data_IF_508375909061
#
_entry.id   IF_508375909061
#
_cell.length_a   1.000
_cell.length_b   1.000
_cell.length_c   1.000
_cell.angle_alpha   90.00
_cell.angle_beta   90.00
_cell.angle_gamma   90.00
#
_symmetry.space_group_name_H-M   'P 1'
#
loop_
_entity.id
_entity.type
_entity.pdbx_description
1 polymer ?
#
# COMPACT_ATOMS: atom_id res chain seq x y z
N UNK A 1 -3.43 6.26 -13.90
CA UNK A 1 -4.17 5.25 -13.01
C UNK A 1 -3.16 4.63 -12.11
N UNK A 2 -2.17 3.81 -13.08
CA UNK A 2 -1.15 3.11 -12.87
C UNK A 2 -0.39 3.32 -11.45
N UNK A 3 0.37 4.63 -12.04
CA UNK A 3 1.27 5.69 -11.02
C UNK A 3 0.48 5.00 -9.22
N UNK A 4 -0.98 5.74 -9.45
CA UNK A 4 -1.61 5.11 -8.14
C UNK A 4 -1.86 3.67 -7.69
N UNK A 5 -1.33 3.10 -8.20
CA UNK A 5 -1.04 1.51 -8.24
C UNK A 5 0.01 1.01 -7.76
N UNK A 6 0.87 2.15 -7.74
CA UNK A 6 2.05 1.68 -7.74
C UNK A 6 3.09 0.88 -8.61
N UNK A 7 2.82 1.85 -9.83
CA UNK A 7 3.49 1.30 -11.21
C UNK A 7 3.97 2.06 -11.66
N UNK A 8 5.14 2.35 -12.22
CA UNK A 8 5.54 3.10 -13.23
C UNK A 8 5.70 3.07 -14.60
N UNK A 9 6.09 4.17 -15.37
CA UNK A 9 5.69 4.20 -16.95
C UNK A 9 6.29 2.29 -17.65
N UNK A 10 7.45 1.78 -16.88
CA UNK A 10 7.94 0.75 -17.81
C UNK A 10 7.17 -0.58 -16.89
N UNK A 11 6.80 -0.20 -15.73
CA UNK A 11 5.81 -1.62 -15.48
C UNK A 11 4.30 -1.43 -15.92
N UNK A 12 3.89 -0.42 -16.26
CA UNK A 12 2.67 -0.23 -16.56
C UNK A 12 2.76 -0.31 -18.17
N UNK A 13 3.55 -0.49 -18.87
CA UNK A 13 3.88 -0.90 -20.15
C UNK A 13 4.19 -2.32 -19.99
N UNK A 14 5.54 -3.14 -19.38
CA UNK A 14 5.46 -4.37 -19.15
C UNK A 14 3.84 -5.22 -19.04
N UNK A 15 3.02 -4.30 -17.84
CA UNK A 15 2.37 -5.54 -17.78
C UNK A 15 1.08 -5.60 -19.09
N UNK A 16 0.73 -4.12 -19.46
CA UNK A 16 -0.22 -4.42 -20.30
C UNK A 16 0.20 -4.64 -21.59
N UNK A 17 1.78 -4.62 -22.36
CA UNK A 17 2.34 -5.36 -23.33
C UNK A 17 2.17 -6.78 -23.53
N UNK A 18 2.23 -7.68 -22.14
CA UNK A 18 2.91 -8.84 -21.81
C UNK A 18 1.09 -9.11 -21.47
N UNK A 19 0.09 -8.71 -20.97
CA UNK A 19 -1.16 -9.07 -20.62
C UNK A 19 -1.76 -9.37 -22.11
N UNK A 20 -1.75 -8.14 -22.52
CA UNK A 20 -2.36 -7.88 -23.99
C UNK A 20 -2.01 -8.93 -25.17
N UNK A 21 -0.52 -9.34 -24.98
CA UNK A 21 0.04 -10.97 -25.67
C UNK A 21 -0.73 -11.93 -25.72
N UNK A 22 -1.56 -11.92 -25.28
CA UNK A 22 -2.40 -12.92 -24.76
C UNK A 22 -4.14 -12.79 -24.68
N UNK A 23 -4.59 -14.01 -25.40
CA UNK A 23 -6.00 -13.77 -25.19
C UNK A 23 -6.77 -12.79 -26.42
N UNK A 24 -8.01 -12.17 -26.05
CA UNK A 24 -9.35 -11.58 -26.53
C UNK A 24 -9.80 -10.83 -26.16
N UNK A 25 -10.69 -9.51 -26.82
CA UNK A 25 -11.80 -9.07 -25.84
C UNK A 25 -12.83 -9.79 -26.99
N UNK A 26 -13.71 -9.37 -25.75
CA UNK A 26 -15.10 -10.59 -26.19
C UNK A 26 -16.76 -9.27 -26.29
N UNK A 27 -17.17 -9.18 -27.50
CA UNK A 27 -18.06 -8.00 -27.63
C UNK A 27 -19.03 -8.69 -29.17
N UNK A 28 -19.09 -9.59 -29.32
CA UNK A 28 -19.74 -10.29 -30.61
C UNK A 28 -20.88 -9.69 -31.02
N UNK A 29 -21.99 -9.17 -30.01
CA UNK A 29 -22.73 -8.53 -30.40
C UNK A 29 -23.60 -7.15 -29.94
N UNK A 30 -24.26 -7.07 -29.84
CA UNK A 30 -25.57 -5.81 -29.02
C UNK A 30 -25.19 -6.09 -27.21
N UNK A 31 -24.67 -5.18 -26.29
CA UNK A 31 -24.38 -4.93 -25.15
C UNK A 31 -25.35 -5.13 -24.31
N UNK A 32 -26.40 -4.62 -24.76
CA UNK A 32 -28.01 -4.49 -24.24
C UNK A 32 -28.73 -5.84 -24.07
N UNK A 33 -27.95 -6.84 -24.46
CA UNK A 33 -28.75 -8.53 -24.83
C UNK A 33 -27.82 -8.92 -23.33
N UNK A 34 -26.83 -8.46 -22.84
CA UNK A 34 -26.02 -8.86 -21.21
C UNK A 34 -27.25 -8.30 -20.04
N UNK A 35 -27.48 -9.65 -19.53
CA UNK A 35 -28.25 -9.37 -18.34
C UNK A 35 -27.19 -8.70 -17.04
N UNK A 36 -27.87 -8.52 -16.11
CA UNK A 36 -28.01 -7.90 -14.60
C UNK A 36 -26.17 -8.55 -14.10
N UNK A 37 -25.67 -8.14 -13.58
CA UNK A 37 -24.15 -8.54 -12.72
C UNK A 37 -25.14 -9.67 -11.83
N UNK A 38 -24.00 -10.19 -11.28
CA UNK A 38 -24.06 -11.41 -10.16
C UNK A 38 -24.91 -11.08 -8.79
N UNK A 39 -24.85 -9.43 -8.45
CA UNK A 39 -25.53 -9.05 -7.11
C UNK A 39 -26.94 -9.01 -8.07
N UNK A 40 -27.86 -8.31 -9.01
CA UNK A 40 -28.53 -7.95 -10.26
C UNK A 40 -28.92 -9.22 -10.08
N UNK A 41 -28.93 -10.69 -10.47
CA UNK A 41 -29.40 -11.59 -10.98
C UNK A 41 -30.23 -12.38 -10.22
N UNK A 42 -31.11 -13.24 -10.98
CA UNK A 42 -31.82 -14.36 -10.07
C UNK A 42 -31.14 -15.17 -9.82
N UNK A 43 -31.47 -15.49 -8.95
CA UNK A 43 -31.45 -16.39 -7.46
C UNK A 43 -30.58 -17.56 -8.18
N UNK A 44 -31.80 -18.38 -9.50
CA UNK A 44 -30.96 -19.55 -10.33
C UNK A 44 -30.06 -19.16 -10.87
N UNK A 45 -29.61 -18.15 -11.11
CA UNK A 45 -28.21 -18.32 -11.50
C UNK A 45 -26.82 -18.80 -10.40
N UNK A 46 -27.48 -18.61 -9.21
CA UNK A 46 -25.98 -19.74 -8.35
C UNK A 46 -25.11 -18.62 -8.42
N UNK A 47 -25.06 -16.99 -8.34
CA UNK A 47 -23.91 -16.47 -8.19
C UNK A 47 -23.45 -15.80 -9.15
N UNK A 48 -23.54 -16.63 -10.45
CA UNK A 48 -23.44 -15.81 -11.81
C UNK A 48 -24.21 -14.75 -12.14
N UNK A 49 -23.53 -13.87 -12.92
CA UNK A 49 -24.42 -12.76 -14.05
C UNK A 49 -23.83 -12.72 -15.08
N UNK A 50 -23.97 -11.35 -15.87
CA UNK A 50 -24.00 -10.92 -17.12
C UNK A 50 -24.54 -12.28 -18.14
N UNK A 51 -25.42 -12.70 -17.81
CA UNK A 51 -26.05 -13.79 -19.09
C UNK A 51 -26.54 -13.28 -20.15
N UNK A 52 -26.02 -13.69 -21.29
CA UNK A 52 -25.81 -13.28 -22.61
C UNK A 52 -27.55 -13.88 -23.14
N UNK A 53 -28.13 -12.35 -24.06
CA UNK A 53 -29.39 -13.07 -24.47
C UNK A 53 -29.09 -13.01 -25.52
N UNK A 54 -27.80 -13.12 -26.24
CA UNK A 54 -27.50 -12.88 -27.49
C UNK A 54 -26.90 -14.19 -28.22
N UNK A 55 -27.23 -14.77 -29.09
CA UNK A 55 -27.18 -16.28 -29.76
C UNK A 55 -27.23 -17.15 -29.22
N UNK A 56 -26.55 -17.94 -28.84
CA UNK A 56 -25.91 -18.95 -28.08
C UNK A 56 -25.59 -18.33 -26.24
N UNK A 57 -24.83 -17.00 -26.25
CA UNK A 57 -24.61 -16.34 -25.07
C UNK A 57 -23.02 -16.57 -24.97
N UNK A 58 -22.18 -17.38 -25.21
CA UNK A 58 -21.18 -18.21 -24.74
C UNK A 58 -20.33 -18.15 -25.79
N UNK A 59 -18.90 -18.75 -25.95
CA UNK A 59 -18.21 -18.97 -26.92
C UNK A 59 -17.48 -17.57 -28.30
N UNK A 60 -17.70 -18.03 -29.08
CA UNK A 60 -17.78 -17.08 -30.80
C UNK A 60 -19.00 -16.43 -30.71
N UNK A 61 -20.02 -16.45 -29.45
CA UNK A 61 -21.04 -15.09 -29.14
C UNK A 61 -20.92 -14.41 -27.91
N UNK A 62 -20.01 -14.87 -27.29
CA UNK A 62 -19.69 -13.71 -25.95
C UNK A 62 -19.38 -12.68 -25.95
N UNK A 63 -20.24 -12.36 -24.89
CA UNK A 63 -20.08 -10.23 -24.42
C UNK A 63 -19.63 -9.87 -23.32
N UNK A 64 -18.68 -9.29 -23.38
CA UNK A 64 -18.22 -8.69 -22.02
C UNK A 64 -17.64 -6.77 -21.87
N UNK A 65 -17.03 -7.03 -22.50
CA UNK A 65 -16.29 -5.64 -22.88
C UNK A 65 -16.73 -4.61 -23.54
N UNK A 66 -17.50 -5.50 -24.69
CA UNK A 66 -18.12 -4.77 -25.95
C UNK A 66 -17.14 -5.16 -26.98
N UNK A 67 -15.89 -4.43 -26.88
CA UNK A 67 -14.97 -4.37 -27.81
C UNK A 67 -14.33 -6.01 -28.11
N UNK A 68 -14.02 -6.09 -29.42
CA UNK A 68 -14.24 -7.66 -30.15
C UNK A 68 -12.89 -8.12 -30.65
N UNK A 69 -12.24 -8.54 -30.83
CA UNK A 69 -11.49 -9.16 -31.06
C UNK A 69 -10.22 -9.58 -30.13
N UNK A 70 -8.59 -10.27 -30.74
CA UNK A 70 -7.50 -10.65 -30.28
C UNK A 70 -6.36 -9.29 -30.75
N UNK A 71 -5.49 -9.36 -29.93
CA UNK A 71 -4.68 -8.25 -29.74
C UNK A 71 -3.72 -8.86 -30.98
N UNK A 72 -3.10 -10.12 -31.05
CA UNK A 72 -2.11 -10.80 -31.65
C UNK A 72 -2.32 -11.94 -32.82
N UNK A 73 -2.21 -11.96 -33.79
CA UNK A 73 -2.22 -13.43 -34.68
C UNK A 73 -2.27 -14.99 -33.88
N UNK A 74 -1.34 -14.58 -32.51
CA UNK A 74 -1.01 -16.49 -31.60
C UNK A 74 -1.41 -16.03 -30.13
N UNK A 75 -2.81 -15.34 -30.23
CA UNK A 75 -3.04 -15.47 -28.79
C UNK A 75 -2.77 -16.11 -27.68
N UNK A 76 -2.57 -17.48 -27.89
CA UNK A 76 -2.28 -18.26 -26.83
C UNK A 76 -0.82 -18.61 -26.79
N UNK A 77 0.25 -17.90 -27.34
CA UNK A 77 1.38 -18.14 -27.18
C UNK A 77 2.25 -16.75 -26.75
N UNK A 78 3.55 -16.69 -25.85
CA UNK A 78 4.39 -15.75 -25.15
C UNK A 78 4.85 -15.51 -26.62
N UNK A 79 5.09 -14.76 -27.32
CA UNK A 79 6.01 -14.12 -28.09
C UNK A 79 6.37 -12.56 -28.27
N UNK A 80 6.82 -12.26 -28.72
CA UNK A 80 6.86 -10.47 -29.59
C UNK A 80 5.51 -9.93 -30.42
N UNK A 81 5.06 -10.80 -30.98
CA UNK A 81 3.59 -10.22 -31.89
C UNK A 81 3.04 -9.40 -31.58
N UNK A 82 2.30 -8.96 -30.10
CA UNK A 82 2.30 -7.77 -29.36
C UNK A 82 2.74 -6.45 -30.35
N UNK A 83 4.01 -6.17 -29.72
CA UNK A 83 5.00 -5.43 -30.80
C UNK A 83 4.90 -5.06 -32.12
N UNK A 84 5.12 -6.11 -32.90
CA UNK A 84 4.96 -6.00 -34.33
C UNK A 84 3.30 -5.26 -34.60
N UNK A 85 2.73 -6.05 -34.07
CA UNK A 85 0.86 -5.73 -34.24
C UNK A 85 0.89 -4.19 -34.00
N UNK A 86 1.31 -4.04 -33.00
CA UNK A 86 1.27 -2.35 -32.68
C UNK A 86 2.19 -1.28 -32.86
N UNK A 87 3.35 -1.89 -33.70
CA UNK A 87 4.41 -0.39 -34.13
C UNK A 87 4.30 -0.75 -35.50
N UNK A 88 4.04 -1.79 -36.47
CA UNK A 88 4.08 -1.76 -37.82
C UNK A 88 3.19 -1.65 -38.41
N UNK A 89 2.15 -1.39 -37.96
CA UNK A 89 0.96 -1.81 -38.86
C UNK A 89 0.08 -0.03 -38.45
N UNK A 90 -0.83 0.47 -39.45
CA UNK A 90 -1.10 1.69 -39.34
C UNK A 90 -2.35 1.57 -38.92
N UNK A 91 -3.66 1.90 -38.19
CA UNK A 91 -4.76 1.55 -37.64
C UNK A 91 -5.94 2.58 -38.07
N UNK A 92 -6.90 2.37 -38.37
CA UNK A 92 -8.41 2.68 -38.34
C UNK A 92 -9.40 2.42 -37.21
N UNK A 93 -9.96 3.66 -37.08
CA UNK A 93 -10.67 3.28 -36.07
C UNK A 93 -12.24 3.33 -36.35
N UNK A 94 -12.44 1.82 -35.64
CA UNK A 94 -13.91 0.97 -36.07
C UNK A 94 -14.55 0.62 -35.40
N UNK A 95 -16.16 0.31 -35.01
CA UNK A 95 -16.93 0.01 -34.38
C UNK A 95 -16.78 -1.40 -34.12
N UNK A 96 -16.64 -2.43 -33.11
CA UNK A 96 -16.93 -4.02 -33.08
C UNK A 96 -18.41 -3.87 -33.44
N UNK A 97 -18.78 -5.23 -33.19
CA UNK A 97 -20.46 -5.64 -33.17
C UNK A 97 -21.55 -5.34 -32.02
N UNK A 98 -20.45 -5.05 -31.35
CA UNK A 98 -21.29 -4.22 -29.99
C UNK A 98 -21.96 -2.62 -30.25
N UNK A 99 -20.51 -2.17 -31.36
CA UNK A 99 -20.61 -0.53 -31.66
C UNK A 99 -19.52 -0.04 -30.29
N UNK A 100 -18.58 -0.44 -29.90
CA UNK A 100 -17.60 -0.44 -29.28
C UNK A 100 -16.29 0.69 -29.95
N UNK A 101 -16.21 1.50 -29.99
CA UNK A 101 -14.87 2.18 -30.37
C UNK A 101 -13.69 1.16 -30.18
N UNK A 102 -13.13 0.39 -31.30
CA UNK A 102 -11.77 0.18 -31.30
C UNK A 102 -11.03 0.35 -32.41
N UNK A 103 -9.71 -0.25 -32.46
CA UNK A 103 -8.64 0.06 -33.71
C UNK A 103 -8.26 -1.58 -34.05
N UNK A 104 -8.03 -1.31 -35.84
CA UNK A 104 -7.61 -2.56 -36.47
C UNK A 104 -6.78 -2.21 -37.75
N UNK A 105 -5.67 -3.32 -37.97
CA UNK A 105 -4.65 -2.57 -38.97
C UNK A 105 -5.66 -2.55 -40.49
N UNK A 106 -5.60 -1.36 -40.83
CA UNK A 106 -5.82 -0.93 -42.31
C UNK A 106 -5.81 -1.91 -43.13
N UNK A 107 -6.98 -2.40 -43.48
CA UNK A 107 -7.36 -2.99 -44.77
C UNK A 107 -7.18 -5.09 -44.31
N UNK A 108 -7.07 -5.09 -42.65
CA UNK A 108 -6.68 -6.22 -42.36
C UNK A 108 -6.03 -7.15 -43.08
N UNK A 109 -4.63 -7.37 -43.35
CA UNK A 109 -3.94 -8.71 -43.77
C UNK A 109 -3.68 -9.22 -43.39
N UNK A 110 -3.65 -10.30 -44.36
CA UNK A 110 -3.98 -11.84 -43.86
C UNK A 110 -2.89 -11.95 -43.13
N UNK A 111 -1.43 -11.59 -42.87
CA UNK A 111 -0.68 -11.70 -41.50
C UNK A 111 -0.80 -11.60 -40.04
N UNK A 112 -1.96 -10.40 -40.02
CA UNK A 112 -2.63 -9.66 -38.95
C UNK A 112 -3.59 -10.57 -38.13
N UNK A 113 -4.33 -11.72 -39.33
CA UNK A 113 -5.48 -12.09 -38.77
C UNK A 113 -5.37 -13.18 -37.79
N UNK A 114 -6.33 -13.47 -36.54
CA UNK A 114 -6.49 -14.03 -35.48
C UNK A 114 -6.98 -15.34 -36.08
N UNK A 115 -6.84 -16.69 -35.60
CA UNK A 115 -7.63 -17.45 -35.52
C UNK A 115 -8.65 -17.10 -34.65
N UNK A 116 -10.00 -17.67 -35.09
CA UNK A 116 -11.16 -17.60 -34.22
C UNK A 116 -11.36 -18.43 -32.95
N UNK A 117 -11.34 -17.96 -32.21
CA UNK A 117 -11.39 -18.86 -31.00
C UNK A 117 -12.05 -20.44 -30.56
N UNK A 118 -13.56 -20.23 -31.33
CA UNK A 118 -14.09 -21.72 -30.78
C UNK A 118 -14.43 -22.05 -32.89
N UNK A 119 -14.28 -21.58 -33.30
CA UNK A 119 -14.56 -21.98 -34.79
C UNK A 119 -13.34 -22.32 -35.47
N UNK A 120 -12.72 -23.80 -36.00
CA UNK A 120 -11.63 -24.26 -36.84
C UNK A 120 -11.34 -24.03 -37.55
N UNK A 121 -10.33 -23.72 -38.29
CA UNK A 121 -9.40 -22.61 -39.50
C UNK A 121 -10.54 -21.79 -39.58
N UNK A 122 -11.38 -21.27 -39.14
CA UNK A 122 -11.86 -19.40 -39.39
C UNK A 122 -10.62 -18.69 -38.90
N UNK A 123 -10.73 -17.53 -39.34
CA UNK A 123 -9.69 -16.61 -39.32
C UNK A 123 -10.67 -14.89 -39.03
N UNK A 124 -10.33 -14.04 -37.97
CA UNK A 124 -10.93 -13.13 -37.64
C UNK A 124 -10.01 -12.04 -37.20
N UNK A 125 -10.24 -10.42 -37.78
CA UNK A 125 -9.69 -9.27 -37.48
C UNK A 125 -8.67 -9.01 -36.67
N UNK A 126 -7.96 -9.21 -35.70
CA UNK A 126 -7.03 -8.60 -34.54
C UNK A 126 -7.65 -6.55 -34.35
N UNK A 127 -7.38 -6.57 -32.73
CA UNK A 127 -8.12 -5.10 -32.61
C UNK A 127 -6.72 -4.90 -31.38
N UNK A 128 -6.76 -3.47 -31.75
CA UNK A 128 -6.31 -2.51 -30.47
C UNK A 128 -7.41 -1.82 -29.85
N UNK A 129 -6.99 -1.31 -28.53
CA UNK A 129 -7.85 -0.63 -27.69
C UNK A 129 -7.03 0.69 -28.14
N UNK A 130 -7.97 2.25 -27.51
CA UNK A 130 -7.34 2.88 -27.23
C UNK A 130 -6.15 3.14 -26.38
N UNK A 131 -6.35 2.29 -25.47
CA UNK A 131 -5.33 2.31 -24.44
C UNK A 131 -4.02 1.70 -25.01
N UNK A 132 -4.28 0.54 -26.35
CA UNK A 132 -3.07 0.12 -26.51
C UNK A 132 -2.55 1.10 -27.12
N UNK A 133 -3.08 1.81 -28.19
CA UNK A 133 -2.71 3.07 -28.97
C UNK A 133 -1.94 4.05 -28.35
N UNK A 134 -2.39 4.27 -27.00
CA UNK A 134 -1.97 5.22 -26.56
C UNK A 134 -0.19 5.01 -25.93
N UNK A 135 0.36 3.58 -26.34
CA UNK A 135 1.61 3.23 -26.17
C UNK A 135 2.23 3.27 -27.12
N UNK A 136 1.48 3.29 -28.29
CA UNK A 136 2.01 3.77 -29.99
C UNK A 136 2.73 5.26 -29.91
N UNK A 137 1.37 6.33 -29.66
CA UNK A 137 1.61 7.71 -29.86
C UNK A 137 2.26 8.43 -29.00
N UNK A 138 2.05 8.08 -27.45
CA UNK A 138 2.73 8.27 -26.54
C UNK A 138 4.55 8.69 -26.91
N UNK A 139 4.79 9.76 -26.91
CA UNK A 139 6.57 9.51 -26.88
C UNK A 139 7.21 8.97 -25.64
N UNK A 140 6.89 8.52 -24.80
CA UNK A 140 7.80 8.22 -23.37
C UNK A 140 7.71 6.98 -23.77
N UNK A 141 6.28 6.22 -23.61
CA UNK A 141 5.72 5.20 -24.09
C UNK A 141 6.05 4.52 -25.37
N UNK A 142 6.38 4.79 -25.90
CA UNK A 142 6.94 5.13 -27.55
C UNK A 142 8.63 4.11 -27.41
N UNK A 143 9.13 5.22 -26.60
CA UNK A 143 10.51 4.74 -26.53
C UNK A 143 10.81 3.27 -25.88
N UNK A 144 9.57 3.40 -24.62
CA UNK A 144 9.60 1.43 -23.83
C UNK A 144 8.95 0.48 -24.77
N UNK A 145 8.17 0.73 -25.45
CA UNK A 145 8.00 -0.50 -26.52
C UNK A 145 8.63 -0.67 -27.51
N UNK A 146 9.58 0.57 -27.99
CA UNK A 146 10.34 0.18 -28.86
C UNK A 146 11.37 -0.62 -28.40
N UNK A 147 11.93 -0.64 -27.68
CA UNK A 147 13.04 -1.00 -26.18
C UNK A 147 12.74 -2.54 -26.02
N UNK A 148 11.18 -3.24 -25.88
CA UNK A 148 11.04 -3.69 -25.39
C UNK A 148 11.03 -5.09 -26.15
N UNK A 149 10.44 -4.36 -27.55
CA UNK A 149 10.69 -5.04 -28.71
C UNK A 149 12.13 -5.68 -29.29
N UNK A 150 13.51 -4.54 -29.07
CA UNK A 150 14.49 -4.48 -29.48
C UNK A 150 14.96 -5.65 -28.75
N UNK A 151 14.91 -5.66 -27.53
CA UNK A 151 15.30 -6.73 -25.98
C UNK A 151 14.21 -7.68 -25.61
N UNK A 152 13.46 -8.67 -26.31
CA UNK A 152 13.06 -9.99 -25.73
C UNK A 152 12.64 -10.24 -24.46
N UNK A 153 14.10 -10.67 -24.27
CA UNK A 153 15.07 -11.20 -22.92
C UNK A 153 14.29 -10.08 -21.61
N UNK A 154 14.34 -8.65 -22.27
CA UNK A 154 14.33 -7.35 -21.06
C UNK A 154 13.06 -7.65 -20.98
N UNK A 155 12.22 -7.04 -22.05
CA UNK A 155 10.95 -7.29 -21.74
C UNK A 155 10.03 -8.43 -20.67
N UNK A 156 10.66 -9.95 -20.98
CA UNK A 156 10.08 -10.65 -20.71
C UNK A 156 10.41 -11.17 -18.86
N UNK A 157 11.44 -10.28 -18.24
CA UNK A 157 12.18 -10.32 -17.14
C UNK A 157 11.39 -8.92 -16.30
N UNK A 158 10.97 -7.44 -17.09
CA UNK A 158 10.10 -6.49 -16.71
C UNK A 158 8.75 -7.14 -16.52
N UNK A 159 8.11 -8.20 -17.06
CA UNK A 159 6.89 -8.22 -16.90
C UNK A 159 6.80 -9.28 -16.47
N UNK A 160 7.76 -10.62 -15.81
CA UNK A 160 7.42 -10.95 -14.86
C UNK A 160 7.62 -10.50 -13.41
N UNK A 161 8.61 -9.18 -13.31
CA UNK A 161 8.96 -8.78 -12.07
C UNK A 161 7.13 -7.58 -11.57
N UNK A 162 6.87 -6.63 -12.72
CA UNK A 162 5.88 -6.34 -12.90
C UNK A 162 4.78 -7.02 -12.81
N UNK A 163 3.67 -8.26 -13.40
CA UNK A 163 3.18 -9.28 -12.68
C UNK A 163 3.46 -9.38 -11.23
N UNK A 164 4.61 -10.02 -10.49
CA UNK A 164 4.55 -10.79 -9.10
C UNK A 164 4.63 -9.19 -8.25
N UNK A 165 4.63 -7.93 -8.79
CA UNK A 165 4.65 -6.86 -8.06
C UNK A 165 3.13 -6.60 -8.02
N UNK A 166 2.24 -6.66 -9.03
CA UNK A 166 0.77 -6.29 -9.42
C UNK A 166 0.17 -7.87 -8.31
N UNK A 167 0.87 -8.53 -8.07
CA UNK A 167 -0.28 -9.76 -7.40
C UNK A 167 0.02 -9.89 -6.28
N UNK A 168 1.32 -9.27 -5.37
CA UNK A 168 1.69 -9.16 -3.64
C UNK A 168 2.16 -7.98 -3.49
N UNK A 169 2.00 -6.56 -3.69
CA UNK A 169 1.73 -5.43 -3.43
C UNK A 169 1.27 -5.04 -2.38
N UNK A 170 0.29 -5.76 -2.12
CA UNK A 170 -0.64 -5.68 -0.91
C UNK A 170 -0.63 -6.99 0.34
N UNK A 171 0.09 -7.71 0.55
CA UNK A 171 0.44 -9.03 1.10
C UNK A 171 1.74 -8.47 2.05
N UNK A 172 2.24 -7.01 1.85
CA UNK A 172 3.39 -6.69 2.93
C UNK A 172 4.57 -7.27 3.30
N UNK A 173 5.13 -7.15 4.44
CA UNK A 173 6.90 -7.64 4.80
C UNK A 173 6.97 -9.12 3.74
N UNK A 174 7.74 -9.39 3.38
CA UNK A 174 7.87 -10.88 2.68
C UNK A 174 8.01 -11.89 3.97
N UNK A 175 7.86 -11.70 4.90
CA UNK A 175 7.75 -12.63 6.29
C UNK A 175 6.79 -12.96 6.56
N UNK A 176 5.41 -13.06 5.27
CA UNK A 176 3.90 -12.94 5.50
C UNK A 176 3.92 -13.54 4.13
N UNK A 177 4.76 -13.95 3.10
CA UNK A 177 4.71 -14.77 2.05
C UNK A 177 5.37 -16.31 2.21
N UNK A 178 4.13 -17.63 2.03
CA UNK A 178 4.12 -18.75 2.13
C UNK A 178 4.55 -19.93 1.01
N UNK A 179 4.89 -20.90 1.21
CA UNK A 179 5.02 -22.01 -0.09
C UNK A 179 6.62 -21.93 -0.55
N UNK A 180 6.86 -23.02 -1.48
CA UNK A 180 8.20 -23.35 -2.21
C UNK A 180 8.71 -22.16 -3.24
N UNK A 181 7.92 -21.52 -3.42
CA UNK A 181 7.87 -20.70 -4.78
C UNK A 181 7.94 -19.23 -4.55
N UNK A 182 8.63 -18.38 -3.20
CA UNK A 182 8.83 -17.63 -2.85
C UNK A 182 10.34 -17.05 -3.28
N UNK A 183 10.77 -15.89 -4.13
CA UNK A 183 11.30 -15.06 -4.25
C UNK A 183 12.84 -15.29 -3.37
N UNK A 184 13.92 -15.62 -3.88
CA UNK A 184 14.73 -15.35 -2.65
C UNK A 184 15.16 -14.05 -2.43
N UNK A 185 15.14 -13.27 -4.50
CA UNK A 185 15.91 -11.84 -4.17
C UNK A 185 14.65 -11.06 -3.06
N UNK A 186 14.92 -9.67 -2.49
CA UNK A 186 14.04 -9.06 -1.29
C UNK A 186 13.95 -7.60 -2.95
N UNK A 187 12.92 -7.51 -3.20
CA UNK A 187 12.54 -6.50 -4.35
C UNK A 187 12.50 -5.14 -3.32
N UNK A 188 12.82 -3.84 -4.00
CA UNK A 188 12.88 -2.49 -2.91
C UNK A 188 11.07 -2.26 -2.35
N UNK A 189 10.27 -2.83 -3.33
CA UNK A 189 8.78 -2.18 -3.10
C UNK A 189 8.23 -2.73 -2.09
N UNK A 190 8.86 -3.93 -1.69
CA UNK A 190 8.33 -5.20 -0.31
C UNK A 190 8.74 -4.01 1.16
N UNK A 191 9.53 -3.20 1.13
CA UNK A 191 10.13 -2.15 2.07
C UNK A 191 10.92 -3.08 3.10
N UNK A 192 12.31 -4.33 2.34
CA UNK A 192 12.43 -5.49 2.99
C UNK A 192 13.17 -4.74 4.16
N UNK A 193 13.36 -5.87 4.96
CA UNK A 193 13.86 -5.57 6.63
C UNK A 193 15.16 -6.77 6.64
N UNK A 194 16.35 -5.80 7.06
CA UNK A 194 17.32 -6.90 7.38
C UNK A 194 17.44 -8.38 8.15
N UNK A 195 18.22 -9.41 7.85
CA UNK A 195 18.22 -10.27 8.90
C UNK A 195 18.69 -9.81 10.61
N UNK A 196 18.38 -10.19 11.74
CA UNK A 196 18.94 -9.79 12.77
C UNK A 196 20.76 -10.11 12.98
N UNK A 197 21.27 -9.40 13.22
CA UNK A 197 22.99 -9.47 13.36
C UNK A 197 23.69 -10.24 14.73
N UNK A 198 22.44 -10.42 15.57
CA UNK A 198 22.96 -10.87 16.79
C UNK A 198 21.76 -11.40 17.72
N UNK A 199 21.74 -11.85 18.85
CA UNK A 199 21.07 -13.06 19.54
C UNK A 199 19.96 -11.62 20.17
N UNK A 200 18.34 -12.24 20.20
CA UNK A 200 17.16 -11.29 20.80
C UNK A 200 17.78 -11.14 22.07
N UNK A 201 17.69 -9.96 22.60
CA UNK A 201 17.51 -9.54 23.80
C UNK A 201 16.87 -9.74 25.00
N UNK A 202 17.42 -10.31 26.00
CA UNK A 202 16.28 -11.22 27.09
C UNK A 202 16.33 -10.07 28.45
N UNK A 203 15.50 -10.93 29.32
CA UNK A 203 14.80 -10.12 30.30
C UNK A 203 15.43 -9.37 31.08
N UNK A 204 17.30 -9.79 31.04
CA UNK A 204 17.70 -8.93 31.67
C UNK A 204 18.39 -7.80 31.32
N UNK A 205 18.91 -7.66 29.83
CA UNK A 205 18.86 -7.10 29.09
C UNK A 205 17.75 -5.80 28.81
N UNK A 206 16.46 -6.28 28.64
CA UNK A 206 15.51 -5.46 28.97
C UNK A 206 15.38 -4.42 29.34
N UNK A 207 15.33 -5.00 30.69
CA UNK A 207 15.22 -4.44 32.27
C UNK A 207 16.73 -3.14 32.63
N UNK A 208 17.56 -3.80 32.03
CA UNK A 208 18.74 -2.53 31.67
C UNK A 208 18.71 -1.94 31.08
N UNK A 209 18.11 -1.64 30.00
CA UNK A 209 17.69 -0.66 28.75
C UNK A 209 16.92 0.07 29.00
N UNK A 210 15.50 -0.77 29.76
CA UNK A 210 14.36 0.35 30.82
C UNK A 210 14.87 1.56 31.53
N UNK A 211 16.21 0.49 32.32
CA UNK A 211 16.66 1.38 33.23
C UNK A 211 17.79 2.68 32.86
N UNK A 212 18.28 2.33 31.47
CA UNK A 212 18.95 3.44 30.93
C UNK A 212 18.27 4.42 30.14
N UNK A 213 17.31 4.15 30.12
CA UNK A 213 16.15 4.90 28.57
C UNK A 213 15.31 6.01 30.17
N UNK A 214 14.93 5.56 31.42
CA UNK A 214 14.84 6.37 32.27
C UNK A 214 15.77 7.32 32.92
N UNK A 215 17.08 6.84 32.98
CA UNK A 215 18.10 7.76 33.64
C UNK A 215 18.47 9.06 31.96
N UNK A 216 18.01 8.31 30.99
CA UNK A 216 18.15 9.56 30.02
C UNK A 216 17.01 10.62 30.03
N UNK A 217 16.11 11.09 31.03
CA UNK A 217 15.53 11.82 31.32
C UNK A 217 14.93 12.56 30.25
N UNK A 218 14.15 11.47 29.11
CA UNK A 218 13.25 11.62 28.44
C UNK A 218 11.66 12.02 28.83
N UNK A 219 11.29 13.24 28.32
CA UNK A 219 9.63 12.88 29.10
C UNK A 219 9.13 11.98 28.63
N UNK A 220 7.71 11.63 29.40
CA UNK A 220 6.52 10.58 29.15
C UNK A 220 5.95 11.02 27.56
N UNK A 221 6.06 12.61 27.25
CA UNK A 221 5.32 12.59 26.13
C UNK A 221 6.31 12.26 24.91
N UNK A 222 7.72 12.86 25.22
CA UNK A 222 8.68 12.46 24.24
C UNK A 222 8.71 10.91 23.54
N UNK A 223 8.70 10.05 24.51
CA UNK A 223 8.63 8.71 25.12
C UNK A 223 7.54 7.86 23.98
N UNK A 224 6.49 8.30 24.81
CA UNK A 224 4.77 7.78 23.88
C UNK A 224 4.69 8.18 22.16
N UNK A 225 5.36 9.59 22.21
CA UNK A 225 5.34 10.19 20.57
C UNK A 225 6.03 9.88 19.69
N UNK A 226 7.16 9.35 19.83
CA UNK A 226 8.25 8.72 19.44
C UNK A 226 8.03 7.61 18.72
N UNK A 227 7.63 6.51 19.84
CA UNK A 227 6.96 5.31 19.40
C UNK A 227 5.51 5.22 18.32
N UNK A 228 4.83 6.26 19.58
CA UNK A 228 3.79 5.76 18.44
C UNK A 228 4.29 6.68 16.82
N UNK A 229 4.81 7.29 16.28
CA UNK A 229 5.39 8.10 15.68
C UNK A 229 5.81 6.88 14.20
N UNK A 230 6.88 6.12 15.16
CA UNK A 230 6.84 4.79 14.50
C UNK A 230 5.85 3.82 14.05
N UNK A 231 5.09 3.67 15.41
CA UNK A 231 4.13 2.28 14.90
C UNK A 231 3.11 3.02 13.91
N UNK A 232 2.78 4.09 14.56
CA UNK A 232 1.10 4.32 13.82
C UNK A 232 1.31 4.36 12.25
N UNK A 233 2.75 4.58 11.44
CA UNK A 233 2.70 4.47 9.97
C UNK A 233 1.83 3.02 9.47
N UNK A 234 1.70 2.05 10.73
CA UNK A 234 1.39 0.76 9.81
C UNK A 234 -0.12 1.36 9.28
N UNK A 235 -0.91 0.03 8.27
CA UNK A 235 -2.02 0.29 8.11
C UNK A 235 -2.42 -1.00 6.91
N UNK A 236 -2.93 -1.93 8.06
CA UNK A 236 -3.83 -3.58 7.63
C UNK A 236 -4.08 -3.67 6.33
N UNK A 237 -4.50 -2.13 5.41
CA UNK A 237 -5.06 -2.46 4.38
C UNK A 237 -4.17 -3.29 2.91
N UNK A 238 -2.58 -3.00 3.49
CA UNK A 238 -1.63 -3.36 2.84
C UNK A 238 -0.61 -3.94 3.24
N UNK A 239 -0.84 -4.05 4.51
CA UNK A 239 0.43 -4.01 5.86
C UNK A 239 1.44 -3.39 5.57
N UNK A 240 1.93 -2.41 4.73
CA UNK A 240 2.80 -1.32 4.77
C UNK A 240 3.20 -0.98 6.15
N UNK A 241 4.27 0.08 6.28
CA UNK A 241 5.19 0.98 7.56
C UNK A 241 5.13 -0.24 8.56
N UNK A 242 4.57 0.47 9.92
CA UNK A 242 4.42 0.22 11.19
C UNK A 242 6.83 0.75 11.57
N UNK A 243 7.04 0.13 12.90
CA UNK A 243 7.86 0.53 13.85
C UNK A 243 8.81 -0.62 13.36
N UNK A 244 8.96 -1.57 12.44
CA UNK A 244 9.75 -2.52 12.11
C UNK A 244 10.93 -2.05 11.28
N UNK A 245 12.21 -1.68 11.03
CA UNK A 245 13.06 -1.50 10.16
C UNK A 245 13.54 -0.11 10.86
N UNK A 246 13.06 0.70 11.71
CA UNK A 246 13.65 1.62 12.71
C UNK A 246 13.44 2.54 11.61
N UNK A 247 12.70 2.76 10.55
CA UNK A 247 12.48 3.38 9.59
C UNK A 247 12.38 4.93 9.73
N UNK A 248 11.38 5.16 11.08
CA UNK A 248 11.47 6.37 11.72
C UNK A 248 12.66 7.71 11.50
N UNK A 249 13.99 7.11 11.55
CA UNK A 249 15.06 7.63 11.38
C UNK A 249 15.44 8.20 9.66
N UNK A 250 14.96 7.32 9.12
CA UNK A 250 15.39 7.47 7.68
C UNK A 250 14.31 8.77 6.80
N UNK A 251 14.94 8.78 5.76
CA UNK A 251 13.63 9.85 4.92
C UNK A 251 13.00 8.84 4.07
N UNK A 252 11.72 9.62 4.23
CA UNK A 252 10.85 10.47 4.17
C UNK A 252 10.58 10.66 5.44
N UNK A 253 10.29 10.01 6.70
CA UNK A 253 9.56 9.76 7.70
C UNK A 253 10.42 10.65 8.77
N UNK A 254 11.54 10.87 8.89
CA UNK A 254 12.50 11.71 10.06
C UNK A 254 12.15 13.37 9.49
N UNK A 255 11.51 12.91 7.93
CA UNK A 255 11.30 14.68 7.99
C UNK A 255 10.03 15.36 7.27
N UNK A 256 8.85 14.19 7.71
CA UNK A 256 7.43 14.29 8.04
C UNK A 256 6.81 15.90 9.16
N UNK A 257 6.64 16.64 8.99
CA UNK A 257 6.12 17.84 9.49
C UNK A 257 5.19 16.55 10.89
N UNK A 258 4.67 16.28 11.02
CA UNK A 258 3.66 15.29 11.60
C UNK A 258 4.49 14.70 13.09
N UNK A 259 5.42 14.18 12.47
CA UNK A 259 6.96 13.78 13.29
C UNK A 259 7.64 14.56 14.00
N UNK A 260 8.11 16.05 13.60
CA UNK A 260 8.39 16.76 14.71
C UNK A 260 10.00 16.74 14.69
N UNK A 261 10.48 17.14 12.93
CA UNK A 261 11.77 16.35 12.96
C UNK A 261 13.32 16.86 13.48
N UNK A 262 13.11 18.22 14.72
CA UNK A 262 13.79 18.60 15.46
C UNK A 262 14.16 18.35 16.87
N UNK A 263 12.64 17.68 16.98
CA UNK A 263 12.40 17.05 18.83
C UNK A 263 12.91 15.91 17.92
N UNK A 264 12.40 14.95 17.08
CA UNK A 264 12.63 13.83 16.67
C UNK A 264 14.05 13.37 16.74
N UNK A 265 15.11 14.14 16.09
CA UNK A 265 16.40 13.97 16.17
C UNK A 265 17.03 13.37 17.15
N UNK A 266 16.64 15.02 17.88
CA UNK A 266 17.62 14.86 19.14
C UNK A 266 16.91 13.51 20.16
N UNK A 267 15.69 12.73 20.11
CA UNK A 267 15.31 11.85 21.00
C UNK A 267 16.08 10.48 20.06
N UNK A 268 15.89 10.87 19.07
CA UNK A 268 16.59 9.44 18.51
C UNK A 268 18.35 9.72 18.53
N UNK A 269 18.77 10.87 18.94
CA UNK A 269 20.20 10.73 18.79
C UNK A 269 20.54 9.90 20.57
N UNK A 270 19.76 10.29 21.53
CA UNK A 270 19.88 9.77 22.98
C UNK A 270 19.92 8.21 22.81
N UNK A 271 18.27 7.83 21.76
CA UNK A 271 18.47 6.29 21.82
C UNK A 271 19.88 5.67 21.45
N UNK A 272 20.39 6.25 20.07
CA UNK A 272 21.86 5.64 19.56
C UNK A 272 22.71 5.88 20.68
N UNK A 273 22.99 6.66 21.67
CA UNK A 273 23.70 6.48 22.49
C UNK A 273 23.30 5.45 23.45
N UNK A 274 22.26 5.47 24.03
CA UNK A 274 21.93 4.08 24.08
C UNK A 274 22.44 2.99 24.16
N UNK A 275 21.90 2.66 22.72
CA UNK A 275 22.36 1.43 22.04
C UNK A 275 23.82 1.31 22.18
N UNK A 276 24.74 2.16 22.11
CA UNK A 276 26.01 2.47 21.69
C UNK A 276 26.51 1.85 23.07
N UNK A 277 26.25 1.98 24.30
CA UNK A 277 26.25 2.30 25.76
C UNK A 277 25.90 0.72 26.34
N UNK A 278 24.91 -0.18 25.24
CA UNK A 278 24.31 -1.26 26.20
C UNK A 278 25.48 -2.68 25.79
N UNK A 279 26.14 -2.55 24.83
CA UNK A 279 26.93 -3.58 24.33
C UNK A 279 26.41 -4.97 24.15
N UNK A 280 24.84 -4.39 23.42
CA UNK A 280 24.02 -5.79 23.45
C UNK A 280 23.65 -5.38 21.37
N UNK A 281 23.01 -6.42 21.05
CA UNK A 281 22.61 -6.46 19.69
C UNK A 281 21.27 -5.86 19.35
N UNK A 282 20.82 -4.85 20.23
CA UNK A 282 19.31 -3.83 20.37
C UNK A 282 19.41 -2.82 19.06
N UNK A 283 18.43 -3.05 18.22
CA UNK A 283 18.24 -1.88 17.39
C UNK A 283 17.69 -0.85 17.79
N UNK A 284 17.62 0.34 16.84
CA UNK A 284 16.87 1.43 17.15
C UNK A 284 15.57 1.25 16.82
N UNK A 285 15.00 0.28 16.22
CA UNK A 285 13.42 -0.02 16.07
C UNK A 285 12.94 -0.64 17.25
N UNK A 286 14.00 -1.31 18.08
CA UNK A 286 13.05 -1.90 19.10
C UNK A 286 13.42 -1.28 20.47
N UNK A 287 14.46 0.38 20.30
CA UNK A 287 14.32 1.17 21.46
C UNK A 287 13.42 2.33 21.35
N UNK A 288 13.14 2.28 19.98
CA UNK A 288 12.04 3.37 20.07
C UNK A 288 10.44 2.51 20.68
N UNK A 289 10.57 1.21 20.41
CA UNK A 289 8.94 0.79 21.24
C UNK A 289 9.13 0.31 22.59
N UNK A 290 10.67 0.08 22.94
CA UNK A 290 10.92 -0.03 24.28
C UNK A 290 10.93 1.20 25.42
N UNK A 291 11.44 2.51 24.87
CA UNK A 291 11.01 4.10 24.98
C UNK A 291 9.54 4.09 25.02
N UNK A 292 8.47 3.49 24.13
CA UNK A 292 7.33 3.79 24.38
C UNK A 292 6.60 3.23 25.46
N UNK A 293 7.05 2.02 25.74
CA UNK A 293 6.33 1.19 26.94
C UNK A 293 7.13 1.31 28.08
N UNK A 294 8.19 2.00 27.97
CA UNK A 294 9.03 2.79 29.51
C UNK A 294 7.57 4.40 29.70
N UNK A 295 7.38 5.52 28.65
CA UNK A 295 6.75 6.18 29.12
C UNK A 295 5.29 5.60 29.86
N UNK A 296 4.60 4.96 29.28
CA UNK A 296 3.17 4.26 29.44
C UNK A 296 3.69 3.58 30.58
N UNK A 297 4.81 2.99 31.11
CA UNK A 297 5.10 2.36 32.45
C UNK A 297 5.15 3.46 33.60
N UNK A 298 5.90 5.09 33.48
CA UNK A 298 5.99 6.07 34.16
C UNK A 298 4.87 6.47 34.31
N UNK A 299 3.84 7.00 33.62
CA UNK A 299 2.63 7.64 33.64
C UNK A 299 1.52 7.08 34.19
N UNK A 300 1.30 5.83 34.21
CA UNK A 300 0.42 4.55 34.96
C UNK A 300 1.25 4.83 36.50
N UNK A 301 2.37 4.58 36.98
CA UNK A 301 3.14 4.61 38.62
C UNK A 301 2.82 5.99 38.95
N UNK A 302 3.00 7.40 38.00
CA UNK A 302 2.54 8.52 38.44
C UNK A 302 1.35 9.14 38.87
N UNK A 303 0.33 8.11 37.95
CA UNK A 303 -1.24 8.04 38.46
C UNK A 303 -1.51 6.90 39.57
N UNK A 304 -0.63 6.41 40.33
CA UNK A 304 -0.84 5.27 41.23
C UNK A 304 -0.74 4.05 41.17
N UNK A 305 -0.54 4.10 39.43
CA UNK A 305 -1.04 1.97 39.10
C UNK A 305 0.69 2.12 38.74
N UNK A 306 0.90 0.52 39.37
CA UNK A 306 1.85 -0.42 38.85
C UNK A 306 1.50 -1.27 37.51
N UNK A 307 2.51 -1.24 36.78
CA UNK A 307 2.17 -1.90 35.51
C UNK A 307 3.36 -2.41 34.64
N UNK A 308 3.37 -3.60 34.32
CA UNK A 308 3.90 -3.91 33.15
C UNK A 308 3.76 -3.72 31.71
N UNK A 309 4.56 -3.09 31.06
CA UNK A 309 3.54 -2.94 29.49
C UNK A 309 4.76 -4.08 28.77
N UNK A 310 3.43 -5.14 28.09
CA UNK A 310 4.42 -6.24 27.07
C UNK A 310 5.21 -5.40 26.06
N UNK A 311 6.51 -6.46 25.90
CA UNK A 311 7.37 -5.87 24.73
C UNK A 311 8.44 -6.94 24.62
N UNK A 312 8.63 -7.20 23.11
CA UNK A 312 8.56 -8.28 22.12
C UNK A 312 9.80 -7.60 21.23
N UNK A 313 10.89 -7.93 21.63
CA UNK A 313 11.99 -7.96 20.95
C UNK A 313 12.36 -8.64 19.37
N UNK A 314 13.25 -8.04 18.26
CA UNK A 314 13.50 -8.38 17.52
C UNK A 314 13.10 -7.82 16.07
N UNK A 315 12.63 -6.50 16.07
CA UNK A 315 12.86 -5.86 15.60
C UNK A 315 14.37 -5.88 14.57
N UNK A 316 14.44 -4.66 13.43
CA UNK A 316 16.21 -4.67 13.43
C UNK A 316 15.73 -3.30 12.33
N UNK A 317 17.08 -2.63 12.42
CA UNK A 317 17.11 -1.60 11.23
C UNK A 317 17.45 -1.65 9.99
N UNK A 318 16.22 -1.27 9.24
CA UNK A 318 16.73 -1.27 7.40
C UNK A 318 17.56 0.24 7.09
N UNK A 319 18.25 -0.09 6.05
CA UNK A 319 18.61 0.96 5.50
C UNK A 319 17.99 2.15 4.62
N UNK A 320 18.86 3.23 4.08
CA UNK A 320 18.29 4.47 3.46
C UNK A 320 17.95 3.76 1.63
N UNK A 321 19.35 2.44 1.73
CA UNK A 321 18.85 1.80 0.44
C UNK A 321 17.97 0.93 0.29
N UNK A 322 17.17 0.50 1.27
CA UNK A 322 16.55 -0.71 1.53
C UNK A 322 14.57 0.52 1.48
N UNK A 323 14.94 1.76 1.62
CA UNK A 323 13.89 2.75 2.04
C UNK A 323 13.53 3.16 0.41
N UNK A 324 12.40 2.73 -0.31
CA UNK A 324 11.84 4.03 -1.61
C UNK A 324 11.12 4.84 -1.33
N UNK A 325 12.04 5.99 -0.89
CA UNK A 325 11.41 7.48 -0.47
C UNK A 325 10.12 7.81 -1.01
N UNK A 326 9.77 7.84 -2.61
CA UNK A 326 8.72 7.88 -2.90
C UNK A 326 7.56 6.83 -2.70
N UNK A 327 7.94 5.58 -2.61
CA UNK A 327 7.23 4.76 -2.10
C UNK A 327 6.99 4.48 -0.62
N UNK A 328 7.75 5.31 0.21
CA UNK A 328 7.00 5.59 1.38
C UNK A 328 6.20 6.61 1.63
N UNK A 329 6.08 7.79 0.80
CA UNK A 329 5.25 8.87 0.72
C UNK A 329 3.70 8.97 0.75
N UNK A 330 3.03 8.24 0.14
CA UNK A 330 1.75 7.52 0.65
C UNK A 330 1.09 7.11 2.19
N UNK A 331 2.45 7.00 3.09
CA UNK A 331 2.43 6.72 4.36
C UNK A 331 2.51 7.57 5.22
N UNK A 332 2.78 9.04 4.98
CA UNK A 332 2.45 10.59 5.60
C UNK A 332 1.02 10.71 6.12
N UNK A 333 1.09 10.67 7.24
CA UNK A 333 -0.33 11.03 7.75
C UNK A 333 -0.68 12.20 7.71
N UNK A 334 -1.56 12.23 6.93
CA UNK A 334 -2.21 13.89 6.71
C UNK A 334 -3.19 14.42 7.19
N UNK A 335 -3.60 13.42 8.34
CA UNK A 335 -4.47 13.52 9.36
C UNK A 335 -4.27 12.49 10.52
N UNK A 336 -3.80 12.65 11.68
CA UNK A 336 -3.87 11.88 12.72
C UNK A 336 -4.44 12.46 14.23
N UNK A 337 -5.61 12.08 13.94
CA UNK A 337 -6.32 12.48 15.19
C UNK A 337 -5.92 12.09 16.84
N UNK A 338 -5.20 11.22 16.87
CA UNK A 338 -4.53 10.63 18.23
C UNK A 338 -3.83 11.44 18.44
N UNK A 339 -2.68 11.68 17.31
CA UNK A 339 -2.18 13.41 17.87
C UNK A 339 -2.31 14.60 17.73
N UNK A 340 -3.84 14.91 17.25
CA UNK A 340 -4.68 16.10 16.92
C UNK A 340 -3.93 16.54 16.31
N UNK A 341 -3.74 16.37 14.91
CA UNK A 341 -2.78 16.73 14.03
C UNK A 341 -3.33 16.77 12.61
N UNK A 342 -3.61 17.83 12.06
CA UNK A 342 -4.35 17.86 10.64
C UNK A 342 -3.31 19.01 9.45
N UNK A 343 -2.84 18.18 8.56
CA UNK A 343 -1.74 19.12 7.89
C UNK A 343 -2.41 20.38 7.23
N UNK A 344 -3.75 19.97 6.56
CA UNK A 344 -4.72 21.26 5.52
C UNK A 344 -6.04 20.54 6.05
N UNK A 345 -6.88 21.58 5.93
CA UNK A 345 -8.38 21.36 6.01
C UNK A 345 -8.89 20.65 4.74
N UNK A 346 -10.03 19.48 4.81
CA UNK A 346 -9.90 18.53 3.89
C UNK A 346 -11.41 18.79 3.66
N UNK A 347 -11.66 18.56 3.08
CA UNK A 347 -13.11 18.34 2.48
C UNK A 347 -14.12 17.38 3.56
N UNK A 348 -13.87 16.39 3.91
CA UNK A 348 -14.45 15.80 4.76
C UNK A 348 -14.14 16.05 6.18
N UNK A 349 -14.77 15.67 7.12
CA UNK A 349 -15.09 15.94 8.81
C UNK A 349 -13.73 15.05 8.57
N UNK A 350 -13.27 15.57 10.32
CA UNK A 350 -12.05 15.18 10.77
C UNK A 350 -12.22 14.06 11.57
N UNK A 351 -13.52 14.26 12.11
CA UNK A 351 -13.86 12.49 13.19
C UNK A 351 -14.18 11.52 12.01
N UNK A 352 -14.42 11.54 11.01
CA UNK A 352 -14.55 10.36 9.79
C UNK A 352 -12.99 10.54 9.16
N UNK A 353 -12.51 11.02 9.10
CA UNK A 353 -10.79 10.56 9.13
C UNK A 353 -9.99 10.29 10.10
N UNK A 354 -10.37 10.61 11.69
CA UNK A 354 -10.16 9.61 12.74
C UNK A 354 -10.56 8.25 12.40
N UNK A 355 -11.71 8.30 12.33
CA UNK A 355 -12.09 6.72 12.09
C UNK A 355 -11.66 6.06 10.97
N UNK A 356 -11.49 6.40 10.03
CA UNK A 356 -10.64 5.93 8.54
C UNK A 356 -9.12 5.76 9.43
N UNK A 357 -8.62 6.62 9.91
CA UNK A 357 -7.43 6.14 10.28
C UNK A 357 -7.54 5.03 11.43
N UNK A 358 -8.14 5.02 11.86
CA UNK A 358 -8.26 3.75 13.50
C UNK A 358 -8.53 2.58 12.58
N UNK A 359 -9.81 2.42 11.32
CA UNK A 359 -9.76 1.23 10.99
C UNK A 359 -8.62 1.00 10.06
N UNK A 360 -7.50 1.52 9.60
CA UNK A 360 -6.16 1.34 8.70
C UNK A 360 -5.24 0.58 10.24
N UNK A 361 -5.43 1.03 11.62
CA UNK A 361 -5.01 0.62 12.32
C UNK A 361 -5.28 -0.43 12.89
N UNK A 362 -6.62 -1.41 11.97
CA UNK A 362 -7.13 -2.47 12.94
C UNK A 362 -7.57 -1.91 13.93
N UNK A 363 -8.03 -0.73 14.51
CA UNK A 363 -8.54 -0.68 15.91
C UNK A 363 -10.35 -0.82 15.82
N UNK A 364 -11.23 -1.47 16.89
CA UNK A 364 -12.37 -1.33 17.14
C UNK A 364 -12.19 0.45 17.95
N UNK A 365 -13.55 0.30 18.01
CA UNK A 365 -14.19 1.77 18.49
C UNK A 365 -13.79 1.91 19.97
N UNK A 366 -13.88 1.13 20.94
CA UNK A 366 -13.13 0.83 22.13
C UNK A 366 -11.94 1.22 21.94
N UNK A 367 -11.52 0.76 21.21
CA UNK A 367 -10.01 0.87 21.39
C UNK A 367 -9.38 2.16 20.61
N UNK A 368 -9.49 2.52 19.87
CA UNK A 368 -9.54 4.14 19.36
C UNK A 368 -10.01 4.83 20.18
N UNK A 369 -11.17 4.86 21.10
CA UNK A 369 -11.74 5.63 22.14
C UNK A 369 -10.38 5.50 23.56
N UNK A 370 -9.99 4.35 23.57
CA UNK A 370 -8.96 4.65 25.07
C UNK A 370 -7.94 5.31 24.68
N UNK A 371 -7.53 4.48 23.39
CA UNK A 371 -5.93 5.26 22.74
C UNK A 371 -6.08 7.00 22.60
N UNK A 372 -7.45 7.26 22.54
CA UNK A 372 -7.58 8.99 22.19
C UNK A 372 -7.78 9.38 23.58
N UNK A 373 -8.29 9.44 24.37
CA UNK A 373 -8.47 9.65 25.60
C UNK A 373 -6.94 9.30 26.55
N UNK A 374 -6.18 8.52 25.98
CA UNK A 374 -4.66 8.08 27.12
C UNK A 374 -3.70 9.09 26.53
N UNK A 375 -3.77 9.05 25.26
CA UNK A 375 -2.89 9.76 24.61
C UNK A 375 -2.79 11.70 24.56
N UNK A 376 -4.16 11.61 24.70
CA UNK A 376 -4.35 13.30 25.12
C UNK A 376 -3.86 13.58 26.44
N UNK A 377 -4.09 12.77 27.45
CA UNK A 377 -3.53 13.28 29.07
C UNK A 377 -2.14 13.38 28.97
N UNK A 378 -1.66 12.51 27.91
CA UNK A 378 -0.39 11.83 28.25
C UNK A 378 0.76 12.91 27.26
N UNK A 379 -0.21 13.81 26.76
CA UNK A 379 0.59 14.89 26.19
C UNK A 379 1.03 14.80 24.95
N UNK A 380 0.64 14.12 23.82
CA UNK A 380 1.09 13.54 22.68
C UNK A 380 0.95 14.55 21.56
N UNK A 381 0.08 15.20 21.70
CA UNK A 381 -0.42 16.60 20.61
C UNK A 381 1.16 16.66 20.18
N UNK A 382 0.55 17.08 18.59
CA UNK A 382 1.46 17.42 17.77
C UNK A 382 1.56 19.01 18.40
N UNK A 383 3.26 19.60 17.98
CA UNK A 383 3.18 21.13 18.42
C UNK A 383 2.84 21.21 20.13
N UNK A 384 2.55 20.53 20.74
CA UNK A 384 2.23 20.74 22.34
C UNK A 384 1.12 21.49 22.59
N UNK A 385 0.01 21.25 21.57
CA UNK A 385 -1.23 22.13 21.36
C UNK A 385 -2.08 20.96 22.44
N UNK A 386 -2.91 22.23 23.36
CA UNK A 386 -3.40 21.64 24.62
C UNK A 386 -4.79 21.34 24.39
N UNK A 387 -5.68 21.00 22.70
CA UNK A 387 -6.80 20.72 22.33
C UNK A 387 -7.09 19.69 22.77
N UNK A 388 -8.09 18.99 23.42
CA UNK A 388 -8.84 17.49 24.08
C UNK A 388 -7.71 17.61 25.05
N UNK A 389 -6.56 18.13 25.89
CA UNK A 389 -5.98 17.29 26.97
C UNK A 389 -6.47 18.06 28.11
N UNK A 390 -7.65 17.10 28.35
CA UNK A 390 -8.56 17.50 29.42
C UNK A 390 -8.13 16.95 30.85
N UNK A 391 -6.91 17.46 31.38
CA UNK A 391 -6.70 16.96 32.07
C UNK A 391 -5.48 18.52 33.07
N UNK A 392 -5.62 17.99 34.83
CA UNK A 392 -4.49 19.18 35.36
C UNK A 392 -3.25 18.54 35.38
N UNK A 393 -3.02 17.20 35.42
CA UNK A 393 -1.79 16.11 35.75
C UNK A 393 -1.35 15.34 34.60
N UNK A 394 -0.97 16.09 33.67
CA UNK A 394 -0.33 15.78 32.40
C UNK A 394 0.40 14.96 32.70
N UNK A 395 1.12 13.89 31.65
CA UNK A 395 2.05 13.05 31.72
C UNK A 395 1.50 11.59 32.98
N UNK A 396 0.40 11.90 33.58
CA UNK A 396 -0.14 10.72 34.53
C UNK A 396 -1.38 10.22 33.50
N UNK A 397 -1.41 8.72 33.58
CA UNK A 397 -1.90 7.68 32.71
C UNK A 397 -3.28 7.50 33.33
N UNK A 398 -4.42 8.84 32.95
CA UNK A 398 -6.14 8.61 33.78
C UNK A 398 -6.37 8.53 32.80
N UNK A 399 -8.24 8.51 33.52
CA UNK A 399 -9.53 8.68 32.74
C UNK A 399 -9.68 10.05 32.64
N UNK A 400 -9.29 10.87 33.05
CA UNK A 400 -9.15 12.45 33.27
C UNK A 400 -10.17 12.91 31.68
N UNK A 401 -9.62 12.66 30.43
CA UNK A 401 -10.12 13.06 29.41
C UNK A 401 -11.54 12.95 29.41
N UNK A 402 -12.29 11.95 29.77
CA UNK A 402 -13.32 10.97 29.94
C UNK A 402 -14.28 11.88 30.85
N UNK A 403 -13.49 11.90 32.15
CA UNK A 403 -14.22 12.44 32.83
C UNK A 403 -14.56 14.22 32.73
N UNK A 404 -14.06 14.35 32.10
CA UNK A 404 -13.79 16.02 31.83
C UNK A 404 -14.57 16.12 31.20
N UNK A 405 -14.58 15.43 29.60
CA UNK A 405 -15.64 15.75 28.52
C UNK A 405 -16.91 15.50 29.00
N UNK A 406 -17.00 14.35 29.37
CA UNK A 406 -18.93 14.47 29.79
C UNK A 406 -19.20 15.16 31.34
N UNK A 407 -18.67 16.45 31.84
CA UNK A 407 -18.79 16.87 33.09
C UNK A 407 -19.88 18.32 31.98
N UNK A 408 -21.11 18.05 32.76
CA UNK A 408 -22.14 18.85 32.29
C UNK A 408 -22.05 19.92 33.22
N UNK A 409 -20.72 20.22 33.76
CA UNK A 409 -20.71 21.74 34.43
C UNK A 409 -20.06 22.37 33.14
N UNK A 410 -19.55 21.36 31.84
CA UNK A 410 -18.93 22.78 31.12
C UNK A 410 -19.80 22.82 29.99
N UNK A 411 -19.32 24.34 29.15
CA UNK A 411 -20.40 24.26 27.99
C UNK A 411 -19.04 24.31 27.24
N UNK A 412 -19.35 23.80 25.66
CA UNK A 412 -18.65 23.53 24.29
C UNK A 412 -18.92 25.02 23.82
N UNK A 413 -18.34 25.82 23.12
CA UNK A 413 -18.55 27.04 21.99
C UNK A 413 -17.68 26.93 20.84
#
# INVERSE_FOLDING_TARGET
>A
VAARMGMNDEETAALTAGGHTFGKAHGAGDGSKVGQSPEGADIAQQGLGWQSGHESGMGDHTITSGIEGAWTPTPITWDMTYFDMLLDHEYELVRSPAGAKQWQPVGNPEETLAPAAHTPGKRVPTMMTTADMAFKVDPKYRVIMEKFRADPAYFGDAFARAWFKLTHRDMGPKARYLGPEVPAEDLIWQDPIPAPTGPVIGEAEIAALKAAIIAADLSVSELVKTAWAAAATYRGSDHRGGANGGRLRLEPQRSWAVNEPDSLARILAVYEDIRAASGTSVSIADLIVLGGSVGIEQAARAAGHAIEAPFTPGRTDASQDQTDVEGFAVLEPKADGFRNYLSVRFNVPTEELLVDRAQLLGLTAPEMTVLVGGLRVLGVNHGGSTHGVLTKREGQLTNDFFVNLLDMRTAWK
#
